data_IF_044353606993
#
_entry.id   IF_044353606993
#
_cell.length_a   1.000
_cell.length_b   1.000
_cell.length_c   1.000
_cell.angle_alpha   90.00
_cell.angle_beta   90.00
_cell.angle_gamma   90.00
#
_symmetry.space_group_name_H-M   'P 1'
#
loop_
_entity.id
_entity.type
_entity.pdbx_description
1 polymer ?
#
# COMPACT_ATOMS: atom_id res chain seq x y z
N UNK A 1 -1.03 0.17 -5.64
CA UNK A 1 0.37 0.96 -5.14
C UNK A 1 1.13 1.98 -6.55
N UNK A 2 1.80 2.66 -6.34
CA UNK A 2 2.07 4.11 -7.19
C UNK A 2 3.58 4.47 -7.35
N UNK A 3 4.24 3.87 -8.33
CA UNK A 3 5.29 3.94 -8.49
C UNK A 3 5.82 4.45 -9.72
N UNK A 4 7.11 4.87 -9.50
CA UNK A 4 7.48 5.92 -11.02
C UNK A 4 7.43 5.73 -12.05
N UNK A 5 6.83 6.35 -13.16
CA UNK A 5 6.99 6.77 -14.54
C UNK A 5 5.17 6.11 -14.58
N UNK A 6 4.49 6.65 -14.05
CA UNK A 6 3.26 5.88 -13.90
C UNK A 6 2.73 4.38 -13.79
N UNK A 7 3.99 3.83 -13.47
CA UNK A 7 3.11 2.23 -12.92
C UNK A 7 2.45 1.97 -11.52
N UNK A 8 2.10 0.80 -11.91
CA UNK A 8 1.19 0.60 -10.65
C UNK A 8 1.44 -1.04 -10.62
N UNK A 9 1.07 -1.29 -9.06
CA UNK A 9 1.43 -2.74 -8.61
C UNK A 9 -0.19 -3.07 -7.97
N UNK A 10 -0.79 -3.69 -8.52
CA UNK A 10 -2.23 -3.96 -7.99
C UNK A 10 -2.02 -5.69 -6.93
N UNK A 11 -2.76 -5.38 -6.18
CA UNK A 11 -2.87 -6.67 -5.53
C UNK A 11 -3.50 -8.00 -6.16
N UNK A 12 -4.60 -7.61 -6.66
CA UNK A 12 -5.41 -9.03 -7.37
C UNK A 12 -4.48 -8.88 -8.69
N UNK A 13 -3.30 -8.48 -9.17
CA UNK A 13 -2.66 -8.77 -10.37
C UNK A 13 -1.75 -9.59 -9.71
N UNK A 14 -0.81 -9.26 -8.47
CA UNK A 14 0.31 -9.50 -8.04
C UNK A 14 -0.04 -11.27 -7.80
N UNK A 15 -1.15 -11.78 -7.13
CA UNK A 15 -1.95 -12.49 -6.69
C UNK A 15 -3.10 -13.35 -6.76
N UNK A 16 -3.59 -12.98 -8.03
CA UNK A 16 -4.74 -12.79 -8.13
C UNK A 16 -5.70 -14.10 -8.33
N UNK A 17 -5.08 -15.56 -8.15
CA UNK A 17 -5.79 -16.70 -8.16
C UNK A 17 -5.31 -17.31 -6.56
N UNK A 18 -4.87 -16.11 -5.51
CA UNK A 18 -5.19 -16.73 -4.11
C UNK A 18 -6.25 -16.31 -3.44
N UNK A 19 -6.66 -17.32 -2.59
CA UNK A 19 -8.16 -17.43 -2.03
C UNK A 19 -8.14 -18.09 -0.60
N UNK A 20 -6.40 -17.98 -0.10
CA UNK A 20 -6.54 -18.31 1.39
C UNK A 20 -6.58 -17.60 1.84
N UNK A 21 -6.91 -17.68 3.71
CA UNK A 21 -6.82 -17.20 4.24
C UNK A 21 -5.41 -16.71 5.29
N UNK A 22 -4.30 -17.20 4.52
CA UNK A 22 -3.23 -16.63 5.40
C UNK A 22 -2.57 -15.90 4.45
N UNK A 23 -0.87 -15.42 4.69
CA UNK A 23 -0.95 -13.95 3.97
C UNK A 23 -0.24 -15.00 2.52
N UNK A 24 -0.19 -13.93 1.64
CA UNK A 24 0.54 -14.14 0.46
C UNK A 24 2.43 -14.17 0.70
N UNK A 25 2.98 -14.63 -0.29
CA UNK A 25 4.51 -13.65 -0.59
C UNK A 25 4.26 -12.55 -0.20
N UNK A 26 5.67 -12.15 0.06
CA UNK A 26 5.84 -10.88 0.23
C UNK A 26 6.18 -10.39 -1.54
N UNK A 27 5.56 -9.20 -2.34
CA UNK A 27 5.82 -8.74 -3.05
C UNK A 27 7.15 -7.49 -2.94
N UNK A 28 8.34 -7.12 -3.68
CA UNK A 28 9.12 -6.00 -3.28
C UNK A 28 9.17 -5.01 -4.31
N UNK A 29 9.58 -4.25 -3.85
CA UNK A 29 9.25 -2.96 -4.66
C UNK A 29 11.18 -1.97 -4.70
N UNK A 30 11.83 -2.24 -5.59
CA UNK A 30 13.27 -1.72 -5.41
C UNK A 30 13.20 0.14 -5.62
N UNK A 31 14.20 0.59 -4.61
CA UNK A 31 13.90 1.91 -4.31
C UNK A 31 14.53 2.38 -5.99
N UNK A 32 14.75 1.89 -7.18
CA UNK A 32 14.74 2.66 -8.36
C UNK A 32 13.35 2.59 -8.59
N UNK A 33 12.42 1.92 -8.65
CA UNK A 33 11.09 1.90 -8.83
C UNK A 33 9.94 2.65 -8.31
N UNK A 34 10.45 3.28 -6.75
CA UNK A 34 10.16 4.22 -6.19
C UNK A 34 9.40 5.94 -6.70
N UNK A 35 8.11 6.35 -6.35
CA UNK A 35 8.98 8.22 -6.53
C UNK A 35 9.86 8.47 -6.01
N UNK A 36 10.34 9.58 -6.27
CA UNK A 36 11.68 10.20 -5.41
C UNK A 36 11.35 11.40 -5.67
N UNK A 37 10.84 12.08 -4.55
CA UNK A 37 11.42 13.70 -4.64
C UNK A 37 12.45 14.41 -5.03
N UNK A 38 12.83 16.20 -4.86
CA UNK A 38 13.51 16.35 -5.57
C UNK A 38 14.35 16.40 -4.25
N UNK A 39 14.77 15.99 -3.10
CA UNK A 39 15.89 15.96 -2.30
C UNK A 39 16.47 14.43 -2.42
N UNK A 40 15.55 13.47 -3.41
CA UNK A 40 16.13 12.52 -3.32
C UNK A 40 16.10 11.32 -2.30
N UNK A 41 15.07 11.94 -1.66
CA UNK A 41 13.91 11.32 -0.51
C UNK A 41 13.01 10.15 -1.12
N UNK A 42 12.76 8.56 -0.69
CA UNK A 42 12.24 7.64 -1.22
C UNK A 42 10.32 8.09 -0.92
N UNK A 43 9.68 7.89 -1.76
CA UNK A 43 8.25 7.58 -1.21
C UNK A 43 7.21 6.25 -2.36
N UNK A 44 7.01 5.76 -1.35
CA UNK A 44 6.63 4.66 -1.31
C UNK A 44 4.05 4.48 -1.23
N UNK A 45 3.58 4.66 -2.23
CA UNK A 45 2.35 5.38 -2.29
C UNK A 45 1.45 4.39 -2.57
N UNK A 46 0.35 3.59 -1.21
CA UNK A 46 -0.91 2.92 -1.62
C UNK A 46 -1.98 3.88 -2.03
N UNK A 47 -3.14 3.34 -2.29
CA UNK A 47 -4.19 3.56 -2.45
C UNK A 47 -5.18 2.53 -2.46
N UNK A 48 -6.48 2.25 -1.99
CA UNK A 48 -7.50 1.62 -2.52
C UNK A 48 -8.04 1.43 -4.33
N UNK A 49 -8.60 0.49 -4.60
CA UNK A 49 -8.42 0.09 -6.37
C UNK A 49 -10.06 1.11 -6.38
N UNK A 50 -11.00 0.91 -5.32
CA UNK A 50 -12.34 1.06 -5.33
C UNK A 50 -12.27 2.56 -5.69
N UNK A 51 -13.33 3.25 -6.75
CA UNK A 51 -13.57 4.27 -6.77
C UNK A 51 -14.37 5.06 -5.34
N UNK A 52 -15.06 4.12 -4.50
CA UNK A 52 -16.11 4.23 -3.33
C UNK A 52 -15.86 3.39 -2.23
N UNK A 53 -14.84 2.95 -1.32
CA UNK A 53 -14.19 2.42 -0.72
C UNK A 53 -15.17 2.33 0.39
N UNK A 54 -16.01 3.27 0.98
CA UNK A 54 -17.36 3.22 1.83
C UNK A 54 -18.47 2.63 1.50
N UNK A 55 -18.96 2.31 0.30
CA UNK A 55 -19.57 1.84 -0.40
C UNK A 55 -19.48 0.35 -0.88
N UNK A 56 -18.39 -0.02 -0.32
CA UNK A 56 -18.48 -1.77 -0.80
C UNK A 56 -19.22 -2.78 0.12
N UNK A 57 -19.68 -3.58 -0.80
CA UNK A 57 -20.54 -4.83 -0.68
C UNK A 57 -19.97 -6.13 0.58
N UNK A 58 -20.01 -6.03 1.95
CA UNK A 58 -19.45 -7.04 2.46
C UNK A 58 -20.23 -7.82 2.79
N UNK A 59 -19.21 -9.23 2.88
CA UNK A 59 -20.31 -10.35 3.15
C UNK A 59 -20.95 -10.59 4.31
N UNK A 60 -22.53 -11.01 4.98
CA UNK A 60 -22.74 -10.80 5.97
C UNK A 60 -22.30 -11.77 7.30
N UNK A 61 -21.05 -12.12 6.92
CA UNK A 61 -19.84 -12.53 8.28
C UNK A 61 -18.81 -11.73 8.56
N UNK A 62 -18.93 -10.75 7.67
CA UNK A 62 -17.88 -9.57 8.12
C UNK A 62 -18.49 -8.86 9.19
N UNK A 63 -17.33 -8.88 10.11
CA UNK A 63 -17.70 -7.57 11.29
C UNK A 63 -17.56 -6.50 11.28
N UNK A 64 -18.66 -5.51 11.93
CA UNK A 64 -18.60 -4.10 11.74
C UNK A 64 -17.34 -3.33 11.88
N UNK A 65 -16.49 -3.97 12.47
CA UNK A 65 -15.40 -3.19 12.36
C UNK A 65 -13.98 -2.84 11.37
N UNK A 66 -14.38 -4.04 10.58
CA UNK A 66 -13.97 -4.22 9.42
C UNK A 66 -14.18 -3.64 8.26
N UNK A 67 -15.24 -2.93 8.46
CA UNK A 67 -16.62 -2.23 7.43
C UNK A 67 -15.36 -1.12 7.05
N UNK A 68 -14.93 -0.69 5.99
CA UNK A 68 -14.67 0.46 6.03
C UNK A 68 -15.41 2.24 5.99
N UNK A 69 -15.08 3.12 6.48
CA UNK A 69 -15.77 4.21 7.08
C UNK A 69 -14.88 5.96 6.44
N UNK A 70 -15.56 6.71 6.20
CA UNK A 70 -14.91 7.68 6.19
C UNK A 70 -14.77 7.91 3.97
N UNK A 71 -13.79 8.88 3.91
CA UNK A 71 -13.09 9.21 2.91
C UNK A 71 -12.17 8.30 2.42
N UNK A 72 -12.50 7.82 0.88
CA UNK A 72 -11.05 7.62 0.30
C UNK A 72 -9.74 7.75 0.42
N UNK A 73 -8.75 7.57 0.92
CA UNK A 73 -7.38 7.91 1.25
C UNK A 73 -6.27 7.74 0.78
N UNK A 74 -5.02 8.30 0.26
CA UNK A 74 -3.57 7.74 -0.02
C UNK A 74 -3.28 7.42 1.23
N UNK A 75 -2.35 6.24 1.02
CA UNK A 75 -1.05 6.18 2.61
C UNK A 75 -0.27 6.08 1.75
N UNK A 76 1.05 6.69 2.65
CA UNK A 76 2.64 6.71 2.05
C UNK A 76 3.56 6.59 3.17
N UNK A 77 4.95 5.52 2.98
CA UNK A 77 5.99 5.69 3.48
C UNK A 77 6.93 7.29 2.94
N UNK A 78 7.40 7.82 4.00
CA UNK A 78 8.51 8.56 3.55
C UNK A 78 9.97 8.19 3.63
N UNK A 79 10.72 7.74 2.94
CA UNK A 79 12.32 7.76 3.77
C UNK A 79 12.89 8.54 2.96
N UNK A 80 13.55 10.18 3.82
CA UNK A 80 14.40 11.15 3.11
C UNK A 80 15.57 10.90 3.12
N UNK A 81 16.10 9.89 3.38
CA UNK A 81 17.73 9.30 3.10
C UNK A 81 18.03 7.98 2.84
N UNK A 82 17.14 7.17 2.00
CA UNK A 82 17.58 5.66 1.88
C UNK A 82 18.50 5.15 1.77
N UNK A 83 19.20 4.01 2.17
CA UNK A 83 20.11 3.59 1.59
C UNK A 83 19.77 3.01 -0.02
N UNK A 84 20.68 2.51 -0.56
CA UNK A 84 20.62 1.75 -1.55
C UNK A 84 19.94 0.46 -1.87
N UNK A 85 19.88 -0.62 -0.67
CA UNK A 85 19.01 -1.41 0.05
C UNK A 85 17.55 -1.21 0.21
N UNK A 86 17.16 0.21 0.00
CA UNK A 86 15.80 0.56 0.96
C UNK A 86 15.10 -0.19 -0.41
N UNK A 87 13.98 -1.05 0.03
CA UNK A 87 13.24 -1.90 -0.43
C UNK A 87 11.33 -1.67 -0.24
N UNK A 88 10.35 -1.31 -0.80
CA UNK A 88 9.01 -1.26 -0.67
C UNK A 88 8.49 -3.03 0.24
N UNK A 89 7.81 -3.48 0.75
CA UNK A 89 7.39 -4.44 1.13
C UNK A 89 5.90 -4.76 0.93
N UNK A 90 5.05 -5.37 0.42
CA UNK A 90 3.88 -5.47 0.67
C UNK A 90 3.66 -6.86 0.51
N UNK A 91 2.43 -7.79 1.32
CA UNK A 91 1.72 -8.77 1.13
C UNK A 91 0.45 -8.54 1.18
N UNK A 92 -0.25 -9.36 0.82
CA UNK A 92 -1.58 -9.92 1.03
C UNK A 92 -2.75 -9.97 1.31
N UNK A 93 -4.04 -10.44 1.77
CA UNK A 93 -5.02 -11.09 1.76
C UNK A 93 -5.98 -11.41 1.27
N UNK A 94 -7.23 -12.30 1.32
CA UNK A 94 -8.18 -12.63 0.33
C UNK A 94 -8.91 -12.22 1.60
N UNK A 95 -8.75 -12.60 3.03
CA UNK A 95 -10.23 -13.10 4.18
C UNK A 95 -9.03 -11.74 5.43
N UNK A 96 -10.31 -11.33 5.99
CA UNK A 96 -10.01 -10.43 7.33
C UNK A 96 -9.30 -11.07 8.05
N UNK A 97 -8.48 -10.56 9.09
CA UNK A 97 -7.82 -11.18 9.81
C UNK A 97 -8.72 -11.97 10.86
N UNK A 98 -7.91 -13.02 11.39
CA UNK A 98 -8.60 -14.18 12.39
C UNK A 98 -10.34 -14.50 11.82
N UNK A 99 -10.52 -14.22 10.81
CA UNK A 99 -11.67 -14.84 9.95
C UNK A 99 -11.41 -15.24 8.67
N UNK A 100 -12.92 -15.76 8.28
CA UNK A 100 -12.93 -16.48 6.86
C UNK A 100 -14.00 -15.66 5.80
N UNK A 101 -14.41 -14.16 6.31
CA UNK A 101 -14.74 -13.34 5.92
C UNK A 101 -13.79 -12.79 4.53
N UNK A 102 -14.83 -12.84 3.23
CA UNK A 102 -13.66 -12.05 2.03
C UNK A 102 -13.18 -10.63 2.31
N UNK A 103 -12.44 -10.30 1.82
CA UNK A 103 -12.33 -9.06 1.35
C UNK A 103 -13.09 -8.33 0.46
N UNK A 104 -14.00 -7.10 0.74
CA UNK A 104 -14.57 -6.78 -0.82
C UNK A 104 -13.54 -6.45 -1.87
N UNK A 105 -13.78 -7.18 -3.04
CA UNK A 105 -13.06 -6.91 -4.69
C UNK A 105 -11.84 -7.93 -4.27
N UNK A 106 -11.81 -8.62 -3.42
CA UNK A 106 -10.75 -9.94 -3.52
C UNK A 106 -9.61 -9.54 -2.51
N UNK A 107 -8.65 -10.15 -3.19
CA UNK A 107 -7.22 -9.82 -2.85
C UNK A 107 -6.75 -8.17 -2.15
N UNK A 108 -6.80 -8.13 -1.14
CA UNK A 108 -5.52 -6.31 -1.24
C UNK A 108 -4.58 -6.86 0.10
N UNK A 109 -3.76 -5.82 0.32
CA UNK A 109 -3.10 -5.59 0.47
C UNK A 109 -3.01 -5.57 1.95
N UNK A 110 -2.05 -6.36 3.04
CA UNK A 110 -2.21 -6.66 4.49
C UNK A 110 -0.87 -5.80 4.96
N UNK A 111 0.01 -6.32 5.04
CA UNK A 111 1.37 -5.57 5.35
C UNK A 111 2.11 -4.23 4.06
N UNK A 112 1.84 -2.59 4.67
CA UNK A 112 2.71 -1.68 3.86
C UNK A 112 3.56 -1.53 4.16
N UNK A 113 4.71 -1.44 3.60
CA UNK A 113 6.22 -1.46 5.32
C UNK A 113 7.51 -1.17 4.28
N UNK A 114 8.34 -0.49 4.46
CA UNK A 114 9.62 -0.16 3.71
C UNK A 114 10.87 -1.11 4.82
N UNK A 115 11.61 -1.51 4.42
CA UNK A 115 13.13 -2.39 4.80
C UNK A 115 13.96 -1.70 4.11
N UNK A 116 14.99 -1.60 4.87
CA UNK A 116 16.49 -1.49 4.78
C UNK A 116 17.40 -2.10 6.07
N UNK A 117 18.58 -2.08 5.73
CA UNK A 117 19.62 -2.69 6.66
C UNK A 117 19.68 -1.23 7.94
N UNK A 118 19.56 -1.47 9.01
CA UNK A 118 19.65 -0.88 10.38
C UNK A 118 21.06 0.10 10.30
N UNK A 119 20.66 1.56 10.42
CA UNK A 119 21.65 2.19 10.21
C UNK A 119 21.10 3.68 11.59
N UNK A 120 22.43 3.88 12.44
CA UNK A 120 21.57 5.20 13.26
C UNK A 120 21.55 6.22 13.29
N UNK A 121 20.03 7.05 12.70
CA UNK A 121 19.79 7.77 12.70
C UNK A 121 18.87 7.88 11.54
N UNK A 122 17.82 6.72 11.12
CA UNK A 122 16.94 6.24 9.79
C UNK A 122 15.80 7.01 10.47
N UNK A 123 15.49 7.77 9.50
CA UNK A 123 13.82 8.12 9.62
C UNK A 123 12.88 7.78 8.58
N UNK A 124 11.64 7.38 9.03
CA UNK A 124 10.56 6.86 8.33
C UNK A 124 9.40 7.71 8.54
N UNK A 125 8.28 8.25 7.71
CA UNK A 125 7.37 9.04 8.43
C UNK A 125 6.27 8.33 7.39
N UNK A 126 5.18 8.21 8.20
CA UNK A 126 3.88 6.66 7.61
C UNK A 126 2.49 8.44 8.07
N UNK A 127 2.44 8.26 6.32
CA UNK A 127 1.15 9.24 6.35
C UNK A 127 -0.15 9.05 5.75
N UNK A 128 -0.88 9.53 5.97
CA UNK A 128 -2.57 9.61 5.12
C UNK A 128 -2.88 10.80 4.75
N UNK A 129 -3.59 10.35 3.72
CA UNK A 129 -4.06 12.51 2.86
C UNK A 129 -4.88 12.06 2.34
N UNK A 130 -6.32 12.70 2.09
CA UNK A 130 -7.41 12.24 1.50
C UNK A 130 -7.21 13.18 -0.52
N UNK A 131 -6.44 13.59 -0.37
CA UNK A 131 -5.76 13.88 -2.06
C UNK A 131 -5.56 12.34 -2.33
N UNK A 132 -5.95 12.64 -4.04
CA UNK A 132 -5.41 11.14 -4.82
C UNK A 132 -3.90 10.96 -4.96
N UNK A 133 -3.94 9.97 -5.45
CA UNK A 133 -2.29 9.58 -5.59
C UNK A 133 -1.39 10.26 -6.52
N UNK A 134 -1.85 10.81 -7.40
CA UNK A 134 -1.33 11.41 -8.71
C UNK A 134 -1.27 12.95 -8.19
N UNK A 135 -2.31 13.50 -7.37
CA UNK A 135 -1.75 15.03 -6.91
C UNK A 135 -0.65 14.68 -5.85
N UNK A 136 -0.61 14.16 -4.57
CA UNK A 136 0.37 13.63 -3.60
C UNK A 136 1.48 13.78 -4.55
N UNK A 137 1.73 12.35 -6.10
CA UNK A 137 3.16 12.54 -6.92
C UNK A 137 3.35 13.50 -7.35
N UNK A 138 2.24 14.75 -7.88
CA UNK A 138 2.81 16.04 -8.11
C UNK A 138 3.32 16.84 -7.32
N UNK A 139 2.84 16.66 -6.23
CA UNK A 139 3.28 17.78 -5.36
C UNK A 139 4.91 17.54 -4.66
N UNK A 140 5.19 16.12 -4.64
CA UNK A 140 6.19 15.49 -4.02
C UNK A 140 7.28 15.83 -4.84
N UNK A 141 7.41 15.65 -6.54
CA UNK A 141 8.18 15.56 -7.43
C UNK A 141 8.11 16.62 -8.06
N UNK A 142 7.81 17.82 -7.47
CA UNK A 142 7.84 19.74 -7.85
C UNK A 142 9.18 20.02 -6.79
#
# INVERSE_FOLDING_TARGET
>A
MHLANGKTKEAGLLWGDYKDSNFTPHDHTALSEMIKDKDGGAWFIASPDEENPAEAVYAESTDAHWKYEGKKATQYWYCPKPSSDLQGVVNGRYTYWASKSPIPGGIAYENFELTESFRSGQSYIFGITPISPQELINEVIQ
#
